data_IF_886243359786
#
_entry.id   IF_886243359786
#
_cell.length_a   1.000
_cell.length_b   1.000
_cell.length_c   1.000
_cell.angle_alpha   90.00
_cell.angle_beta   90.00
_cell.angle_gamma   90.00
#
_symmetry.space_group_name_H-M   'P 1'
#
loop_
_entity.id
_entity.type
_entity.pdbx_description
1 polymer ?
#
# COMPACT_ATOMS: atom_id res chain seq x y z
N UNK A 1 4.75 -13.54 -43.32
CA UNK A 1 4.11 -12.63 -42.45
C UNK A 1 3.81 -13.40 -40.86
N UNK A 2 5.20 -13.27 -40.13
CA UNK A 2 4.71 -13.92 -38.39
C UNK A 2 4.17 -12.70 -38.17
N UNK A 3 2.75 -12.99 -37.14
CA UNK A 3 2.71 -12.58 -36.09
C UNK A 3 1.95 -12.93 -35.37
N UNK A 4 2.35 -13.59 -34.07
CA UNK A 4 1.86 -13.42 -32.34
C UNK A 4 0.52 -14.63 -32.23
N UNK A 5 1.04 -15.72 -32.12
CA UNK A 5 0.04 -16.24 -31.08
C UNK A 5 0.91 -17.10 -29.87
N UNK A 6 0.84 -16.37 -29.15
CA UNK A 6 1.49 -16.76 -28.27
C UNK A 6 0.97 -15.46 -27.21
N UNK A 7 -0.74 -15.62 -26.49
CA UNK A 7 -0.95 -15.45 -25.48
C UNK A 7 -2.31 -15.99 -25.10
N UNK A 8 -2.10 -17.31 -24.31
CA UNK A 8 -3.05 -17.78 -23.66
C UNK A 8 -2.74 -19.93 -23.31
N UNK A 9 -1.50 -19.58 -23.05
CA UNK A 9 -1.35 -21.08 -22.81
C UNK A 9 -1.29 -20.84 -20.63
N UNK A 10 -1.26 -19.90 -20.36
CA UNK A 10 -0.74 -19.48 -18.75
C UNK A 10 -2.05 -19.61 -17.38
N UNK A 11 -3.02 -19.67 -18.30
CA UNK A 11 -4.54 -20.01 -17.42
C UNK A 11 -5.19 -21.71 -16.60
N UNK A 12 -4.37 -22.60 -16.89
CA UNK A 12 -4.74 -23.79 -16.78
C UNK A 12 -4.08 -24.77 -16.31
N UNK A 13 -2.67 -24.49 -15.18
CA UNK A 13 -2.40 -25.19 -14.38
C UNK A 13 -2.54 -25.21 -12.42
N UNK A 14 -3.30 -24.13 -12.51
CA UNK A 14 -3.17 -23.78 -10.82
C UNK A 14 -4.79 -24.10 -10.11
N UNK A 15 -5.40 -25.37 -10.90
CA UNK A 15 -6.82 -25.40 -10.47
C UNK A 15 -6.45 -26.17 -9.57
N UNK A 16 -4.90 -26.35 -9.09
CA UNK A 16 -5.28 -27.71 -7.87
C UNK A 16 -4.25 -27.39 -6.68
N UNK A 17 -5.02 -26.80 -5.87
CA UNK A 17 -3.89 -26.48 -4.67
C UNK A 17 -3.48 -27.67 -4.58
N UNK A 18 -1.66 -27.45 -3.88
CA UNK A 18 -1.56 -29.05 -3.29
C UNK A 18 -1.98 -29.39 -1.78
N UNK A 19 -2.07 -30.47 -1.68
CA UNK A 19 -2.73 -30.88 -0.11
C UNK A 19 -1.53 -30.38 0.78
N UNK A 20 -1.81 -29.91 1.72
CA UNK A 20 -1.66 -29.25 3.28
C UNK A 20 -0.29 -29.82 3.63
N UNK A 21 1.10 -30.15 3.07
CA UNK A 21 2.21 -29.55 3.27
C UNK A 21 2.71 -28.50 2.54
N UNK A 22 4.25 -27.78 3.53
CA UNK A 22 4.73 -26.80 3.22
C UNK A 22 5.22 -26.81 2.06
N UNK A 23 5.38 -25.44 0.87
CA UNK A 23 6.07 -25.56 -0.21
C UNK A 23 7.53 -26.36 -0.41
N UNK A 24 7.44 -27.69 -0.71
CA UNK A 24 8.95 -28.13 -0.97
C UNK A 24 9.30 -28.19 -2.50
N UNK A 25 10.43 -27.70 -3.11
CA UNK A 25 10.89 -28.30 -4.36
C UNK A 25 11.14 -29.24 -4.64
N UNK A 26 11.21 -30.71 -3.67
CA UNK A 26 11.39 -31.92 -4.28
C UNK A 26 9.79 -32.74 -4.52
N UNK A 27 8.72 -31.92 -4.44
CA UNK A 27 7.34 -32.38 -4.75
C UNK A 27 7.06 -31.72 -6.39
N UNK A 28 7.88 -30.83 -6.54
CA UNK A 28 7.41 -30.02 -7.73
C UNK A 28 7.58 -31.29 -8.90
N UNK A 29 6.45 -31.15 -10.16
CA UNK A 29 6.53 -31.91 -11.21
C UNK A 29 7.19 -31.78 -12.35
N UNK A 30 8.08 -31.95 -13.54
CA UNK A 30 8.53 -31.45 -14.58
C UNK A 30 8.26 -30.45 -15.02
N UNK A 31 6.60 -30.24 -15.14
CA UNK A 31 6.64 -28.80 -15.81
C UNK A 31 6.48 -27.95 -15.01
N UNK A 32 6.46 -27.72 -13.58
CA UNK A 32 6.95 -26.73 -12.68
C UNK A 32 8.62 -26.59 -12.40
N UNK A 33 9.15 -27.64 -12.55
CA UNK A 33 10.87 -27.33 -12.49
C UNK A 33 10.92 -26.90 -13.70
N UNK A 34 10.77 -27.19 -14.65
CA UNK A 34 11.12 -25.67 -16.32
C UNK A 34 10.29 -24.90 -16.02
N UNK A 35 9.53 -24.52 -15.42
CA UNK A 35 9.03 -23.45 -15.38
C UNK A 35 9.78 -22.42 -13.93
N UNK A 36 10.25 -23.17 -13.03
CA UNK A 36 11.26 -22.69 -12.10
C UNK A 36 12.73 -22.54 -12.41
N UNK A 37 13.17 -23.48 -13.92
CA UNK A 37 14.17 -22.84 -14.05
C UNK A 37 14.15 -21.84 -15.18
N UNK A 38 13.05 -21.42 -15.75
CA UNK A 38 12.72 -20.25 -16.63
C UNK A 38 13.04 -18.85 -16.03
N UNK A 39 12.36 -19.17 -14.74
CA UNK A 39 12.50 -17.76 -13.86
C UNK A 39 13.42 -17.77 -13.01
N UNK A 40 14.85 -18.88 -13.49
CA UNK A 40 15.94 -18.68 -12.57
C UNK A 40 16.60 -18.39 -13.32
N UNK A 41 16.71 -18.48 -14.72
CA UNK A 41 17.15 -17.79 -15.64
C UNK A 41 17.66 -16.31 -15.85
N UNK A 42 16.10 -16.14 -15.55
CA UNK A 42 15.46 -14.44 -15.16
C UNK A 42 16.08 -13.47 -14.53
N UNK A 43 16.30 -14.33 -13.27
CA UNK A 43 16.97 -14.07 -12.15
C UNK A 43 19.06 -13.89 -11.92
N UNK A 44 19.81 -14.74 -13.12
CA UNK A 44 20.81 -15.15 -13.07
C UNK A 44 21.54 -13.63 -13.36
N UNK A 45 22.61 -13.62 -12.31
CA UNK A 45 23.62 -12.41 -12.28
C UNK A 45 22.99 -11.51 -11.66
N UNK A 46 22.02 -11.49 -11.32
CA UNK A 46 21.36 -10.06 -10.32
C UNK A 46 21.74 -11.05 -8.67
N UNK A 47 22.66 -9.53 -7.95
CA UNK A 47 23.25 -9.48 -6.62
C UNK A 47 21.40 -9.42 -5.78
N UNK A 48 21.37 -10.41 -4.98
CA UNK A 48 19.71 -10.49 -4.10
C UNK A 48 18.47 -10.18 -5.01
N UNK A 49 18.30 -11.46 -6.12
CA UNK A 49 17.46 -11.12 -6.84
C UNK A 49 15.72 -11.26 -6.23
N UNK A 50 15.94 -11.57 -4.79
CA UNK A 50 14.53 -11.29 -4.10
C UNK A 50 14.25 -9.76 -4.45
N UNK A 51 15.39 -9.21 -4.25
CA UNK A 51 14.93 -7.34 -4.42
C UNK A 51 15.07 -7.27 -5.80
N UNK A 52 15.01 -7.65 -6.50
CA UNK A 52 14.33 -7.13 -8.02
C UNK A 52 12.76 -7.08 -8.11
N UNK A 53 11.80 -6.25 -7.81
CA UNK A 53 10.31 -5.78 -7.88
C UNK A 53 10.04 -5.26 -9.16
N UNK A 54 10.92 -5.51 -10.25
CA UNK A 54 10.31 -5.29 -11.64
C UNK A 54 9.28 -6.21 -12.41
N UNK A 55 9.39 -7.27 -11.59
CA UNK A 55 8.42 -8.60 -11.51
C UNK A 55 7.71 -8.76 -10.66
N UNK A 56 6.16 -8.95 -11.14
CA UNK A 56 5.62 -9.99 -10.14
C UNK A 56 5.52 -10.60 -9.82
N UNK A 57 6.01 -11.66 -8.47
CA UNK A 57 6.29 -13.20 -8.53
C UNK A 57 5.18 -13.68 -8.22
N UNK A 58 5.27 -15.13 -9.50
CA UNK A 58 3.88 -15.85 -10.18
C UNK A 58 4.26 -17.20 -9.25
N UNK A 59 5.10 -17.38 -8.62
CA UNK A 59 5.15 -18.67 -7.95
C UNK A 59 6.33 -18.80 -6.82
N UNK A 60 6.28 -19.54 -5.90
CA UNK A 60 7.41 -19.99 -4.87
C UNK A 60 8.44 -20.66 -5.96
N UNK A 61 9.32 -19.96 -5.77
CA UNK A 61 10.77 -20.84 -6.92
C UNK A 61 11.62 -21.60 -6.11
N UNK A 62 12.27 -20.86 -4.75
CA UNK A 62 13.97 -21.12 -3.94
C UNK A 62 14.52 -19.96 -4.82
N UNK A 63 15.91 -20.51 -4.12
CA UNK A 63 16.98 -19.38 -4.43
C UNK A 63 17.39 -20.02 -6.12
N UNK A 64 17.58 -19.14 -6.92
CA UNK A 64 18.11 -19.37 -7.96
C UNK A 64 19.45 -20.06 -7.65
N UNK A 65 19.97 -20.80 -8.85
CA UNK A 65 21.43 -21.57 -9.10
C UNK A 65 22.36 -20.28 -8.34
N UNK A 66 23.68 -20.70 -7.36
CA UNK A 66 24.32 -19.70 -7.39
C UNK A 66 24.46 -18.97 -5.43
N UNK A 67 23.04 -18.79 -5.58
CA UNK A 67 22.76 -18.08 -4.49
C UNK A 67 22.77 -19.22 -2.82
N UNK A 68 24.37 -19.34 -2.57
CA UNK A 68 23.96 -19.86 -1.04
C UNK A 68 24.17 -19.32 -0.09
N UNK A 69 23.21 -18.38 0.18
CA UNK A 69 22.98 -17.51 1.48
C UNK A 69 21.60 -18.73 2.47
N UNK A 70 22.32 -18.64 3.02
CA UNK A 70 21.40 -19.29 4.22
C UNK A 70 20.12 -18.46 4.64
N UNK A 71 19.27 -18.71 5.77
CA UNK A 71 18.19 -18.28 6.06
C UNK A 71 18.29 -16.97 6.31
N UNK A 72 19.03 -16.99 7.51
CA UNK A 72 19.31 -16.18 8.49
C UNK A 72 19.90 -14.33 7.33
N UNK A 73 20.78 -15.07 6.56
CA UNK A 73 21.29 -13.57 5.53
C UNK A 73 19.99 -13.15 4.86
N UNK A 74 19.59 -14.22 4.41
CA UNK A 74 18.27 -13.13 3.35
C UNK A 74 17.55 -12.62 4.37
N UNK A 75 17.05 -13.25 5.60
CA UNK A 75 16.19 -12.57 6.62
C UNK A 75 16.67 -11.44 7.09
N UNK A 76 18.01 -11.08 7.04
CA UNK A 76 18.89 -9.59 7.73
C UNK A 76 18.68 -9.01 7.10
N UNK A 77 18.73 -9.32 5.36
CA UNK A 77 18.96 -8.56 4.34
C UNK A 77 17.31 -7.90 3.70
N UNK A 78 15.96 -8.39 4.67
CA UNK A 78 15.12 -7.92 4.13
C UNK A 78 13.97 -7.87 5.43
N UNK A 79 14.32 -6.23 5.76
CA UNK A 79 14.08 -5.44 7.33
C UNK A 79 12.64 -6.35 7.58
N UNK A 80 11.43 -6.19 6.72
CA UNK A 80 10.17 -6.88 6.85
C UNK A 80 10.28 -8.30 7.17
N UNK A 81 10.51 -8.54 6.74
CA UNK A 81 10.96 -10.42 7.20
C UNK A 81 11.87 -10.57 8.35
N UNK A 82 12.45 -9.64 8.77
CA UNK A 82 13.01 -9.76 10.03
C UNK A 82 12.02 -9.46 11.02
N UNK A 83 11.74 -8.16 11.14
CA UNK A 83 10.81 -7.73 12.27
C UNK A 83 9.16 -8.60 11.86
N UNK A 84 8.62 -9.35 10.83
CA UNK A 84 7.93 -10.04 10.69
C UNK A 84 7.28 -10.51 12.06
N UNK A 85 6.40 -10.39 12.56
CA UNK A 85 6.16 -10.71 13.86
C UNK A 85 4.92 -11.94 13.61
N UNK A 86 4.22 -12.30 14.49
CA UNK A 86 2.89 -13.08 15.18
C UNK A 86 2.19 -12.57 14.67
N UNK A 87 1.44 -11.21 14.60
CA UNK A 87 0.22 -10.96 14.56
C UNK A 87 -0.51 -11.68 13.91
N UNK A 88 -1.85 -11.89 14.56
CA UNK A 88 -3.36 -12.38 13.46
C UNK A 88 -3.29 -12.35 12.09
N UNK A 89 -3.64 -11.43 11.35
CA UNK A 89 -3.32 -10.81 10.07
C UNK A 89 -1.99 -10.86 9.43
N UNK A 90 -0.88 -11.61 9.79
CA UNK A 90 0.32 -12.32 8.92
C UNK A 90 -0.22 -13.27 8.26
N UNK A 91 -0.91 -14.28 9.09
CA UNK A 91 -1.33 -15.55 8.79
C UNK A 91 -0.43 -16.25 8.45
N UNK A 92 0.74 -16.76 8.96
CA UNK A 92 2.17 -17.09 8.97
C UNK A 92 1.69 -18.99 8.42
N UNK A 93 0.71 -19.25 9.03
CA UNK A 93 0.72 -21.09 8.85
C UNK A 93 0.21 -21.03 7.27
N UNK A 94 -0.60 -19.87 6.33
CA UNK A 94 -1.23 -20.26 5.50
C UNK A 94 0.16 -19.45 4.59
N UNK A 95 0.85 -18.56 4.57
CA UNK A 95 1.98 -18.43 4.13
C UNK A 95 2.89 -19.39 3.35
N UNK A 96 3.25 -20.70 5.12
CA UNK A 96 4.09 -21.72 4.86
C UNK A 96 3.80 -22.58 3.77
N UNK A 97 2.21 -22.59 3.36
CA UNK A 97 2.00 -23.56 2.61
C UNK A 97 2.48 -23.06 1.14
N UNK A 98 2.11 -21.93 1.30
CA UNK A 98 2.69 -20.86 0.07
C UNK A 98 4.27 -20.83 -0.56
N UNK A 99 4.97 -20.63 0.66
CA UNK A 99 6.42 -20.07 0.75
C UNK A 99 7.12 -21.57 1.23
N UNK A 100 7.02 -21.74 1.93
CA UNK A 100 7.54 -22.94 2.62
C UNK A 100 8.04 -22.12 4.31
N UNK A 101 8.44 -22.73 5.00
CA UNK A 101 8.80 -22.79 6.66
C UNK A 101 9.80 -21.86 6.56
N UNK A 102 10.02 -20.73 6.89
CA UNK A 102 11.40 -20.03 6.78
C UNK A 102 11.62 -19.71 7.98
N UNK A 103 11.09 -20.35 9.27
CA UNK A 103 11.51 -20.24 10.62
C UNK A 103 12.27 -21.46 11.22
N UNK A 104 12.99 -21.35 12.27
CA UNK A 104 13.60 -21.59 12.95
C UNK A 104 13.11 -23.40 13.57
N UNK A 105 12.07 -23.69 13.18
CA UNK A 105 11.24 -24.68 13.24
C UNK A 105 11.52 -26.02 12.20
N UNK A 106 11.54 -25.03 10.95
CA UNK A 106 12.42 -26.00 9.59
C UNK A 106 13.76 -26.71 10.01
N UNK A 107 13.96 -27.34 10.09
CA UNK A 107 15.36 -28.40 10.13
C UNK A 107 16.00 -28.90 9.11
N UNK A 108 14.86 -28.28 7.74
CA UNK A 108 15.97 -28.28 6.51
C UNK A 108 16.71 -27.60 5.98
N UNK A 109 17.79 -26.86 6.23
CA UNK A 109 18.24 -25.43 6.08
C UNK A 109 18.25 -25.01 4.64
N UNK A 110 18.53 -25.88 3.47
CA UNK A 110 18.40 -25.57 2.31
C UNK A 110 16.71 -25.26 2.18
N UNK A 111 15.60 -25.71 1.75
CA UNK A 111 14.50 -25.85 2.53
C UNK A 111 13.81 -24.56 3.39
N UNK A 112 14.36 -23.98 4.24
CA UNK A 112 14.29 -22.87 5.18
C UNK A 112 15.15 -21.57 4.25
N UNK A 113 15.66 -21.57 3.56
CA UNK A 113 16.69 -20.46 2.80
C UNK A 113 15.73 -20.36 1.78
N UNK A 114 15.21 -21.50 0.99
CA UNK A 114 14.18 -21.40 -0.40
C UNK A 114 13.01 -20.83 0.15
N UNK A 115 12.41 -21.29 1.67
CA UNK A 115 11.35 -20.00 2.07
C UNK A 115 11.63 -19.02 2.17
N UNK A 116 12.84 -18.41 2.78
CA UNK A 116 13.38 -17.42 3.15
C UNK A 116 13.04 -16.50 2.20
N UNK A 117 13.99 -16.87 1.01
CA UNK A 117 14.00 -15.95 -0.20
C UNK A 117 12.61 -16.21 -1.22
N UNK A 118 11.43 -17.06 -1.24
CA UNK A 118 10.48 -16.97 -1.50
C UNK A 118 9.50 -15.67 -1.11
N UNK A 119 9.46 -15.55 0.49
CA UNK A 119 9.02 -14.81 1.15
C UNK A 119 9.39 -13.46 1.03
N UNK A 120 11.08 -12.89 1.03
CA UNK A 120 11.36 -11.87 0.90
C UNK A 120 10.90 -11.36 -0.63
N UNK A 121 11.01 -12.31 -1.33
CA UNK A 121 10.32 -11.84 -2.80
C UNK A 121 9.17 -10.71 -2.93
N UNK A 122 8.45 -11.70 -2.12
CA UNK A 122 7.02 -11.44 -2.20
C UNK A 122 6.71 -10.22 -1.14
N UNK A 123 7.69 -9.88 0.20
CA UNK A 123 7.41 -8.58 0.92
C UNK A 123 7.74 -7.50 0.50
N UNK A 124 9.26 -7.73 -0.36
CA UNK A 124 9.79 -6.78 -1.07
C UNK A 124 8.93 -5.94 -2.39
N UNK A 125 8.06 -7.17 -3.22
CA UNK A 125 7.38 -6.53 -4.09
C UNK A 125 6.05 -5.51 -3.51
N UNK A 126 5.13 -6.06 -2.09
CA UNK A 126 4.13 -5.50 -1.65
C UNK A 126 4.88 -4.44 -0.70
N UNK A 127 5.87 -4.25 -0.42
CA UNK A 127 6.59 -2.79 -0.11
C UNK A 127 6.56 -1.75 -1.35
N UNK A 128 7.08 -2.27 -2.28
CA UNK A 128 7.07 -1.54 -3.27
C UNK A 128 6.05 -1.02 -4.20
N UNK A 129 4.73 -1.45 -3.50
CA UNK A 129 3.10 -1.02 -4.01
C UNK A 129 3.09 0.62 -4.27
N UNK A 130 2.54 1.03 -5.85
CA UNK A 130 1.76 2.09 -5.51
C UNK A 130 0.52 2.26 -4.78
N UNK A 131 0.99 3.55 -5.03
CA UNK A 131 -1.02 3.63 -3.86
C UNK A 131 -1.88 3.40 -4.91
N UNK A 132 -3.12 2.67 -4.23
CA UNK A 132 -4.50 2.58 -4.69
C UNK A 132 -4.21 3.17 -6.03
N UNK A 133 -4.24 4.59 -6.26
CA UNK A 133 -4.62 5.76 -7.41
C UNK A 133 -3.01 5.45 -8.48
N UNK A 134 -2.27 4.56 -7.91
CA UNK A 134 -0.87 4.34 -9.13
C UNK A 134 -0.13 5.80 -9.07
N UNK A 135 -0.03 6.18 -7.94
CA UNK A 135 1.20 7.04 -7.13
C UNK A 135 2.11 6.33 -6.74
N UNK A 136 2.95 7.24 -6.99
CA UNK A 136 4.30 6.92 -6.15
C UNK A 136 4.03 7.03 -4.52
N UNK A 137 4.32 6.04 -3.30
CA UNK A 137 3.96 6.32 -1.87
C UNK A 137 5.06 7.00 -1.04
N UNK A 138 5.67 7.79 -2.03
CA UNK A 138 6.60 8.60 -0.85
C UNK A 138 7.72 7.90 -0.20
N UNK A 139 7.80 8.07 1.38
CA UNK A 139 8.88 7.96 1.68
C UNK A 139 8.03 6.35 2.72
N UNK A 140 6.78 6.15 2.00
CA UNK A 140 6.39 5.08 2.22
C UNK A 140 6.56 3.75 1.14
N UNK A 141 7.48 4.33 0.39
CA UNK A 141 7.80 2.94 -0.56
C UNK A 141 8.82 2.32 -0.74
N UNK A 142 8.82 0.75 -0.53
CA UNK A 142 10.36 0.10 -0.16
C UNK A 142 10.88 0.74 0.85
N UNK A 143 10.51 0.96 2.02
CA UNK A 143 11.30 1.40 3.30
C UNK A 143 11.15 0.49 4.21
N UNK A 144 10.91 -1.01 3.87
CA UNK A 144 11.06 -2.06 4.85
C UNK A 144 10.28 -2.17 6.16
N UNK A 145 9.03 -1.44 5.89
CA UNK A 145 7.99 -1.52 6.87
C UNK A 145 6.79 -2.11 6.42
N UNK A 146 5.77 -3.03 6.79
CA UNK A 146 4.74 -3.37 6.19
C UNK A 146 3.32 -3.04 6.99
N UNK A 147 2.78 -1.35 6.18
CA UNK A 147 2.39 -0.86 6.76
C UNK A 147 0.47 -1.42 7.02
N UNK A 148 -0.33 -0.48 7.61
CA UNK A 148 -1.73 -0.86 7.84
C UNK A 148 -2.01 -2.26 8.89
N UNK A 149 -1.17 -2.65 9.73
CA UNK A 149 -1.13 -3.59 10.73
C UNK A 149 -1.44 -2.92 11.82
N UNK A 150 -2.62 -3.10 12.23
CA UNK A 150 -3.01 -2.41 13.35
C UNK A 150 -3.10 -2.86 14.80
N UNK A 151 -3.06 -2.19 16.35
CA UNK A 151 -2.57 -2.88 17.76
C UNK A 151 -3.26 -3.91 17.70
N UNK A 152 -4.21 -4.14 17.47
CA UNK A 152 -5.02 -5.74 17.51
C UNK A 152 -4.12 -6.20 16.64
N UNK A 153 -3.38 -6.66 15.98
CA UNK A 153 -2.71 -7.30 14.87
C UNK A 153 -3.53 -7.86 13.54
N UNK A 154 -4.47 -6.62 13.47
CA UNK A 154 -5.73 -7.06 12.04
C UNK A 154 -4.66 -5.84 11.06
N UNK A 155 -5.01 -6.50 9.93
CA UNK A 155 -4.09 -5.50 8.29
C UNK A 155 -5.73 -4.74 7.65
N UNK A 156 -5.55 -3.52 7.50
CA UNK A 156 -6.39 -2.58 6.96
C UNK A 156 -5.97 -3.21 5.40
N UNK A 157 -7.28 -2.80 4.93
CA UNK A 157 -7.23 -2.85 3.44
C UNK A 157 -6.86 -1.66 3.05
N UNK A 158 -6.48 -1.83 1.59
CA UNK A 158 -5.61 -1.05 1.16
C UNK A 158 -3.89 -0.71 1.21
N UNK A 159 -3.34 -0.75 2.21
CA UNK A 159 -2.55 -1.26 3.17
C UNK A 159 -1.15 -2.43 2.46
N UNK A 160 0.02 -2.44 2.45
CA UNK A 160 0.78 -3.05 2.01
C UNK A 160 0.55 -4.49 3.18
N UNK A 161 -0.12 -4.50 4.32
CA UNK A 161 -0.27 -5.64 5.16
C UNK A 161 -1.97 -6.02 4.94
N UNK A 162 -2.38 -5.41 4.37
CA UNK A 162 -3.61 -5.49 3.56
C UNK A 162 -3.54 -6.82 2.70
N UNK A 163 -2.96 -6.16 1.44
CA UNK A 163 -2.06 -7.05 0.41
C UNK A 163 -1.42 -8.62 0.77
N UNK A 164 -0.73 -8.13 2.32
CA UNK A 164 0.07 -9.41 2.28
C UNK A 164 -1.00 -10.67 3.02
N UNK A 165 -1.60 -9.84 3.69
CA UNK A 165 -2.72 -11.19 4.22
C UNK A 165 -3.63 -11.69 2.82
N UNK A 166 -4.57 -10.90 2.14
CA UNK A 166 -5.03 -10.93 1.09
C UNK A 166 -4.14 -12.22 -0.14
N UNK A 167 -2.52 -12.14 -0.14
CA UNK A 167 -1.63 -12.73 -0.50
C UNK A 167 -1.69 -14.59 0.31
N UNK A 168 -1.77 -14.15 1.70
CA UNK A 168 -1.85 -15.60 2.81
C UNK A 168 -3.07 -16.32 2.23
N UNK A 169 -4.11 -15.69 1.66
CA UNK A 169 -5.39 -16.00 2.25
C UNK A 169 -5.55 -16.74 0.76
N UNK A 170 -5.20 -16.47 -0.32
CA UNK A 170 -5.31 -16.32 -1.89
C UNK A 170 -4.30 -16.78 -2.92
N UNK A 171 -2.88 -16.36 -2.29
CA UNK A 171 -2.13 -16.73 -3.43
C UNK A 171 -1.29 -15.38 -4.29
N UNK A 172 -0.56 -15.75 -4.85
CA UNK A 172 0.09 -15.08 -5.83
C UNK A 172 -0.90 -13.99 -7.04
N UNK A 173 -2.16 -14.59 -7.07
CA UNK A 173 -3.22 -14.16 -7.72
C UNK A 173 -3.64 -12.96 -7.16
N UNK A 174 -3.34 -12.75 -5.72
CA UNK A 174 -3.35 -11.61 -4.56
C UNK A 174 -2.80 -10.53 -4.87
N UNK A 175 -1.44 -10.56 -5.65
CA UNK A 175 -0.61 -9.62 -6.14
C UNK A 175 -1.13 -8.91 -7.42
N UNK A 176 -1.35 -8.00 -7.71
CA UNK A 176 -1.92 -7.33 -8.69
C UNK A 176 -1.25 -6.80 -9.60
N UNK A 177 -1.29 -7.34 -11.19
CA UNK A 177 -0.42 -7.20 -11.95
C UNK A 177 0.41 -5.67 -12.60
N UNK A 178 -1.00 -4.51 -11.82
CA UNK A 178 -0.85 -3.14 -11.76
C UNK A 178 -0.29 -2.87 -10.58
N UNK A 179 0.45 -3.62 -9.96
CA UNK A 179 1.07 -2.90 -8.48
C UNK A 179 0.87 -2.15 -7.38
N UNK A 180 -0.88 -1.94 -7.56
CA UNK A 180 -0.93 -0.82 -6.94
C UNK A 180 -1.89 -1.44 -5.55
N UNK A 181 -1.75 -1.03 -4.70
CA UNK A 181 -2.38 -1.12 -3.52
C UNK A 181 -4.03 -1.76 -3.82
N UNK A 182 -4.85 -1.88 -2.88
CA UNK A 182 -6.61 -1.87 -2.92
C UNK A 182 -6.92 -0.92 -2.69
N UNK A 183 -8.01 0.14 -3.04
CA UNK A 183 -8.79 0.86 -3.13
C UNK A 183 -9.64 0.62 -1.34
N UNK A 184 -9.83 1.85 -0.74
CA UNK A 184 -10.24 1.46 0.28
C UNK A 184 -11.26 2.55 1.27
N UNK A 185 -12.23 2.45 1.63
CA UNK A 185 -12.74 3.75 2.18
C UNK A 185 -12.58 3.77 3.87
N UNK A 186 -11.50 2.72 3.89
CA UNK A 186 -11.29 2.93 5.89
C UNK A 186 -10.51 4.47 5.74
N UNK A 187 -10.76 5.38 6.53
CA UNK A 187 -10.90 6.31 7.04
C UNK A 187 -9.45 6.61 7.65
N UNK A 188 -8.97 5.77 8.24
CA UNK A 188 -7.85 5.35 8.88
C UNK A 188 -6.80 4.86 7.99
N UNK A 189 -6.88 4.71 6.61
CA UNK A 189 -5.88 4.66 5.93
C UNK A 189 -5.64 6.34 5.46
N UNK A 190 -4.55 6.33 4.88
CA UNK A 190 -3.67 7.37 3.96
C UNK A 190 -3.78 7.16 2.72
N UNK A 191 -3.97 7.93 1.57
CA UNK A 191 -3.72 7.42 0.48
C UNK A 191 -2.45 6.63 0.07
N UNK A 192 -1.29 6.83 0.19
CA UNK A 192 0.05 6.16 0.45
C UNK A 192 -0.40 4.83 0.88
N UNK A 193 -1.68 4.28 1.88
CA UNK A 193 -1.48 3.31 2.22
C UNK A 193 -1.10 2.80 3.87
N UNK A 194 -0.52 4.17 4.46
CA UNK A 194 -0.09 3.87 5.40
C UNK A 194 -1.45 4.31 6.49
N UNK A 195 -1.50 3.91 7.91
CA UNK A 195 -2.35 4.64 9.11
C UNK A 195 -2.25 6.06 9.60
N UNK A 196 -3.14 6.27 9.50
CA UNK A 196 -3.64 7.84 10.65
C UNK A 196 -3.21 7.32 11.71
N UNK A 197 -2.49 8.42 12.45
CA UNK A 197 -3.03 7.90 14.11
C UNK A 197 -4.05 8.55 14.31
N UNK A 198 -4.49 8.31 15.83
CA UNK A 198 -5.78 9.04 16.78
C UNK A 198 -5.99 10.21 16.68
N UNK A 199 -4.73 10.82 16.72
CA UNK A 199 -5.19 12.81 16.52
C UNK A 199 -5.05 12.70 15.16
N UNK A 200 -4.80 12.58 14.21
CA UNK A 200 -5.00 12.89 12.57
C UNK A 200 -6.61 12.31 12.25
N UNK A 201 -6.80 11.19 12.65
CA UNK A 201 -7.97 10.61 12.35
C UNK A 201 -8.98 11.71 12.99
N UNK A 202 -8.93 11.93 14.17
CA UNK A 202 -9.78 12.86 14.93
C UNK A 202 -10.28 14.23 14.04
N UNK A 203 -9.56 14.36 14.07
CA UNK A 203 -9.15 16.35 13.07
C UNK A 203 -9.28 15.72 11.52
N UNK A 204 -9.43 14.73 11.00
CA UNK A 204 -9.84 14.31 9.73
C UNK A 204 -11.20 14.11 9.76
N UNK A 205 -11.86 13.58 10.16
CA UNK A 205 -13.29 13.34 10.53
C UNK A 205 -13.64 14.52 10.98
N UNK A 206 -13.04 15.67 12.12
CA UNK A 206 -14.18 16.41 12.57
C UNK A 206 -13.52 17.92 11.36
N UNK A 207 -13.05 17.78 10.32
CA UNK A 207 -12.47 18.50 9.42
C UNK A 207 -13.46 18.78 8.07
N UNK A 208 -14.11 17.44 8.14
CA UNK A 208 -15.16 16.71 7.51
C UNK A 208 -16.52 17.21 7.70
N UNK A 209 -16.85 17.00 9.06
CA UNK A 209 -18.08 17.42 9.69
C UNK A 209 -18.06 19.55 9.51
N UNK A 210 -17.17 19.77 9.63
CA UNK A 210 -16.68 20.72 9.71
C UNK A 210 -16.69 22.39 8.48
N UNK A 211 -16.99 21.37 7.47
CA UNK A 211 -16.88 21.68 5.96
C UNK A 211 -17.69 23.27 5.65
N UNK A 212 -18.59 23.41 6.15
CA UNK A 212 -19.36 24.69 5.93
C UNK A 212 -18.50 26.39 7.01
N UNK A 213 -17.17 25.28 7.39
CA UNK A 213 -16.66 26.60 7.84
C UNK A 213 -15.38 26.35 7.19
N UNK A 214 -15.00 26.73 6.05
CA UNK A 214 -14.00 26.19 5.31
C UNK A 214 -12.69 26.80 5.84
N UNK A 215 -12.10 27.75 6.81
CA UNK A 215 -11.13 27.91 7.57
C UNK A 215 -10.63 26.92 8.44
N UNK A 216 -11.61 26.38 9.39
CA UNK A 216 -11.41 25.53 10.63
C UNK A 216 -11.50 23.67 9.85
N UNK A 217 -12.42 23.54 8.41
CA UNK A 217 -12.37 22.63 8.25
C UNK A 217 -10.77 22.20 7.91
N UNK A 218 -10.22 23.26 6.78
CA UNK A 218 -9.34 22.85 5.88
C UNK A 218 -7.73 22.82 7.02
N UNK A 219 -7.92 23.48 8.26
CA UNK A 219 -6.67 23.36 9.19
C UNK A 219 -6.99 21.62 9.96
N UNK A 220 -8.32 21.39 9.54
CA UNK A 220 -8.48 20.26 10.85
C UNK A 220 -7.94 19.32 9.42
N UNK A 221 -8.72 19.21 8.50
CA UNK A 221 -8.25 18.51 7.25
C UNK A 221 -6.73 18.36 7.02
N UNK A 222 -5.96 19.59 6.64
CA UNK A 222 -4.45 19.67 6.91
C UNK A 222 -3.64 18.72 7.98
N UNK A 223 -4.28 19.17 9.06
CA UNK A 223 -3.86 18.32 10.46
C UNK A 223 -3.50 16.56 9.99
N UNK A 224 -5.31 16.07 9.65
CA UNK A 224 -5.48 14.81 9.28
C UNK A 224 -4.85 14.43 8.43
N UNK A 225 -4.44 15.02 7.38
CA UNK A 225 -3.29 14.69 6.19
C UNK A 225 -1.61 14.74 6.34
N UNK A 226 -1.14 15.38 7.43
CA UNK A 226 0.15 15.55 7.58
C UNK A 226 0.94 14.36 7.98
N UNK A 227 2.20 14.71 8.23
CA UNK A 227 3.00 13.85 9.07
C UNK A 227 2.79 13.80 10.38
N UNK A 228 3.64 12.43 10.99
CA UNK A 228 3.11 12.12 12.06
C UNK A 228 3.40 13.06 13.58
N UNK A 229 2.81 12.97 14.63
CA UNK A 229 3.57 13.93 15.74
C UNK A 229 2.84 15.49 15.73
N UNK A 230 3.55 16.23 16.80
CA UNK A 230 2.91 17.46 17.06
C UNK A 230 3.28 18.96 16.04
N UNK A 231 4.50 18.31 15.73
CA UNK A 231 5.52 19.28 14.44
C UNK A 231 4.69 19.24 13.25
N UNK A 232 4.53 17.57 12.67
CA UNK A 232 3.23 17.57 11.57
C UNK A 232 2.03 18.15 11.31
N UNK A 233 1.74 17.75 12.69
CA UNK A 233 0.10 18.59 13.12
C UNK A 233 0.03 20.17 13.13
N UNK A 234 1.30 20.81 13.48
CA UNK A 234 1.62 22.19 13.04
C UNK A 234 1.58 22.57 11.76
N UNK A 235 2.27 21.65 11.50
CA UNK A 235 2.37 22.18 9.40
C UNK A 235 1.41 21.85 8.62
N UNK A 236 0.77 20.72 9.32
CA UNK A 236 -0.70 20.83 8.46
C UNK A 236 -1.78 21.62 8.45
N UNK A 237 -1.78 21.96 10.15
CA UNK A 237 -2.45 23.12 10.33
C UNK A 237 -1.97 24.52 9.21
N UNK A 238 -1.15 24.81 9.70
CA UNK A 238 -0.28 25.71 8.72
C UNK A 238 -0.68 25.76 7.02
N UNK A 239 -0.35 24.76 6.52
CA UNK A 239 -0.70 24.05 5.17
C UNK A 239 -2.44 24.46 4.99
N UNK A 240 -3.36 23.91 5.80
CA UNK A 240 -4.78 24.32 5.68
C UNK A 240 -5.11 25.57 6.07
N UNK A 241 -4.42 26.20 6.73
CA UNK A 241 -4.60 28.07 6.90
C UNK A 241 -4.53 28.51 5.44
N UNK A 242 -3.13 27.71 4.90
CA UNK A 242 -2.63 29.41 3.71
C UNK A 242 -3.69 28.36 3.00
N UNK A 243 -4.33 27.27 2.66
CA UNK A 243 -4.97 26.84 1.60
C UNK A 243 -6.38 27.89 1.72
N UNK A 244 -7.02 27.85 3.02
CA UNK A 244 -8.27 28.89 3.16
C UNK A 244 -8.32 29.99 2.57
N UNK A 245 -6.74 30.60 2.88
CA UNK A 245 -6.34 31.90 1.93
C UNK A 245 -6.74 32.05 0.43
N UNK A 246 -6.13 30.99 -0.04
CA UNK A 246 -6.37 30.89 -1.65
C UNK A 246 -7.64 30.44 -1.86
N UNK A 247 -8.74 29.68 -1.10
CA UNK A 247 -9.50 29.53 -1.95
C UNK A 247 -10.71 30.58 -1.83
N UNK A 248 -10.52 31.75 -1.25
CA UNK A 248 -11.43 33.20 -1.29
C UNK A 248 -11.36 33.52 0.03
N UNK A 249 -10.64 32.87 0.92
CA UNK A 249 -10.54 33.85 2.30
C UNK A 249 -10.20 35.12 2.45
N UNK A 250 -9.27 35.24 1.70
CA UNK A 250 -8.49 36.66 1.51
C UNK A 250 -9.14 37.81 0.51
N UNK A 251 -10.15 37.33 0.06
CA UNK A 251 -10.98 38.04 -1.03
C UNK A 251 -12.32 38.89 -0.53
N UNK A 252 -12.88 37.46 0.67
CA UNK A 252 -14.21 37.96 1.65
C UNK A 252 -13.51 38.94 2.56
N UNK A 253 -11.93 38.71 3.66
CA UNK A 253 -11.54 40.02 4.36
C UNK A 253 -11.74 40.98 3.57
N UNK A 254 -11.10 41.46 2.41
CA UNK A 254 -10.47 42.54 1.14
C UNK A 254 -11.94 42.77 0.74
N UNK A 255 -12.36 42.17 0.68
CA UNK A 255 -14.53 42.87 0.36
C UNK A 255 -14.89 43.26 1.38
N UNK A 256 -14.70 42.67 2.72
CA UNK A 256 -15.30 43.41 4.24
C UNK A 256 -14.82 45.11 4.28
N UNK A 257 -13.43 44.47 4.57
CA UNK A 257 -12.76 46.24 4.87
C UNK A 257 -12.86 47.41 3.36
N UNK A 258 -13.74 46.84 2.85
CA UNK A 258 -14.29 47.90 1.44
C UNK A 258 -15.95 48.07 1.81
N UNK A 259 -16.36 47.62 3.01
CA UNK A 259 -17.92 47.68 2.60
C UNK A 259 -18.95 46.70 1.59
N UNK A 260 -17.94 45.84 0.53
CA UNK A 260 -18.67 45.49 -0.27
C UNK A 260 -19.23 43.70 0.45
N UNK A 261 -20.59 44.22 0.88
CA UNK A 261 -21.33 42.84 1.44
C UNK A 261 -21.14 41.42 -0.15
N UNK A 262 -21.47 41.86 -1.23
CA UNK A 262 -21.37 41.01 -2.11
C UNK A 262 -20.40 40.67 -2.06
N UNK A 263 -18.94 41.33 -2.16
CA UNK A 263 -18.06 40.53 -2.12
C UNK A 263 -17.41 39.40 -1.34
N UNK A 264 -18.23 39.84 -0.19
CA UNK A 264 -17.74 39.16 0.81
C UNK A 264 -18.82 38.04 0.93
N UNK A 265 -19.66 37.89 0.65
CA UNK A 265 -20.67 36.18 0.22
C UNK A 265 -19.86 35.75 -0.91
N UNK A 266 -19.88 36.37 -2.23
CA UNK A 266 -18.99 35.70 -3.07
C UNK A 266 -17.34 34.77 -2.81
N UNK A 267 -16.70 35.46 -1.63
CA UNK A 267 -15.19 35.02 -1.66
C UNK A 267 -15.96 33.89 -0.78
N UNK A 268 -16.79 33.38 0.82
CA UNK A 268 -17.31 32.85 1.04
C UNK A 268 -17.94 31.52 0.06
N UNK A 269 -18.81 32.05 -0.35
CA UNK A 269 -18.99 30.67 -1.24
C UNK A 269 -18.29 30.11 -2.19
N UNK A 270 -17.28 31.06 -2.80
CA UNK A 270 -15.95 30.47 -3.75
C UNK A 270 -15.03 29.62 -2.18
N UNK A 271 -14.71 29.69 -1.02
CA UNK A 271 -14.24 29.15 -0.35
C UNK A 271 -14.82 27.71 0.19
N UNK A 272 -16.17 27.53 0.47
CA UNK A 272 -17.21 26.98 0.99
C UNK A 272 -16.68 25.66 -0.69
N UNK A 273 -16.96 26.23 -2.13
CA UNK A 273 -17.04 25.54 -3.30
C UNK A 273 -15.66 24.67 -3.33
N UNK A 274 -14.79 25.37 -2.90
CA UNK A 274 -12.71 24.91 -3.08
C UNK A 274 -13.00 23.94 -2.34
N UNK A 275 -13.66 24.36 -0.80
CA UNK A 275 -13.18 23.24 0.26
C UNK A 275 -13.34 21.27 -0.62
N UNK A 276 -12.18 20.78 0.06
CA UNK A 276 -12.48 19.43 -0.19
C UNK A 276 -13.16 18.71 0.52
N UNK A 277 -13.95 19.36 1.75
CA UNK A 277 -14.25 18.06 2.46
C UNK A 277 -16.32 18.69 2.42
N UNK A 278 -16.71 19.56 0.97
CA UNK A 278 -17.65 20.24 0.75
C UNK A 278 -18.65 18.95 0.17
N UNK A 279 -19.77 18.79 0.55
CA UNK A 279 -20.27 18.04 -0.38
C UNK A 279 -20.64 17.88 -1.98
N UNK A 280 -20.66 16.96 -2.73
CA UNK A 280 -20.51 17.50 -4.23
C UNK A 280 -22.10 17.99 -4.31
N UNK A 281 -23.18 17.92 -4.10
CA UNK A 281 -24.47 18.08 -4.05
C UNK A 281 -24.02 19.67 -4.12
N UNK A 282 -23.62 20.54 -2.56
CA UNK A 282 -23.00 21.78 -2.24
C UNK A 282 -22.44 22.23 -3.12
N UNK A 283 -21.30 21.46 -3.55
CA UNK A 283 -20.70 22.19 -4.59
C UNK A 283 -21.65 22.48 -5.60
N UNK A 284 -21.87 21.66 -6.48
CA UNK A 284 -22.98 21.67 -7.26
C UNK A 284 -23.98 23.16 -7.79
N UNK A 285 -24.61 22.83 -6.56
CA UNK A 285 -25.63 24.04 -6.20
C UNK A 285 -24.93 25.35 -6.28
N UNK A 286 -23.54 25.60 -5.85
CA UNK A 286 -22.86 26.85 -5.90
C UNK A 286 -22.45 27.43 -6.91
N UNK A 287 -22.06 26.26 -7.59
CA UNK A 287 -21.51 26.47 -9.43
C UNK A 287 -22.59 26.99 -10.52
N UNK A 288 -24.18 26.35 -10.00
CA UNK A 288 -25.25 27.17 -10.64
C UNK A 288 -25.90 28.13 -9.62
N UNK A 289 -25.34 28.75 -9.03
CA UNK A 289 -26.04 30.48 -8.57
C UNK A 289 -24.70 31.19 -8.77
N UNK A 290 -23.52 30.73 -8.84
CA UNK A 290 -22.49 31.48 -9.75
C UNK A 290 -22.42 32.11 -10.94
N UNK A 291 -23.28 30.85 -11.96
CA UNK A 291 -23.37 31.21 -13.52
C UNK A 291 -24.13 31.79 -13.66
#
# INVERSE_FOLDING_TARGET
MASIVAANVFSSVWSSAPPSHDWDKRQLTGSQREQIAQEHKQMQGIEKPEQDVSRKPEFATGRPPGDNRIAEQIINDNPILKKLGHQKDINRPLAYKLLGDWTSNNKAPEARADAAFNVARVLNYIDTSLSADGEHRGKAHGNGDLEGITRSGDARRGTPAGMWKDFTEQGYYALRDDHRLDSTSDTHVKADGTNKDNLQWAASAAGKRTWFIPGLSNILLGIGNADQGVVGALKGAKDGFDKTRVDGFDQALASAARGNIWGVVKGYASAVNKNEATPEQVKTVLNKVGS
#
